data_IF_526724911640
#
_entry.id   IF_526724911640
#
_cell.length_a   1.000
_cell.length_b   1.000
_cell.length_c   1.000
_cell.angle_alpha   90.00
_cell.angle_beta   90.00
_cell.angle_gamma   90.00
#
_symmetry.space_group_name_H-M   'P 1'
#
loop_
_entity.id
_entity.type
_entity.pdbx_description
1 polymer ?
#
# COMPACT_ATOMS: atom_id res chain seq x y z
N UNK A 1 6.56 -11.65 24.05
CA UNK A 1 8.28 -11.68 23.94
C UNK A 1 7.94 -10.46 22.96
N UNK A 2 8.00 -8.91 23.33
CA UNK A 2 8.26 -7.96 22.73
C UNK A 2 9.76 -8.25 22.11
N UNK A 3 9.56 -8.23 20.65
CA UNK A 3 11.27 -8.10 19.94
C UNK A 3 11.06 -6.22 20.09
N UNK A 4 12.43 -6.15 20.75
CA UNK A 4 12.95 -4.60 20.61
C UNK A 4 12.25 -3.95 19.28
N UNK A 5 11.86 -2.95 19.00
CA UNK A 5 11.16 -2.50 18.20
C UNK A 5 12.82 -1.69 17.29
N UNK A 6 13.18 -2.36 16.32
CA UNK A 6 14.52 -1.09 15.59
C UNK A 6 13.91 0.17 15.29
N UNK A 7 14.75 0.71 16.32
CA UNK A 7 14.96 2.03 15.89
C UNK A 7 14.59 2.86 14.80
N UNK A 8 13.67 3.40 14.50
CA UNK A 8 13.42 3.98 13.15
C UNK A 8 14.60 4.39 12.85
N UNK A 9 14.71 4.67 11.65
CA UNK A 9 16.20 5.31 10.88
C UNK A 9 15.57 6.87 10.45
N UNK A 10 16.27 7.88 10.64
CA UNK A 10 15.80 8.79 10.34
C UNK A 10 16.55 8.90 8.64
N UNK A 11 15.32 9.81 8.12
CA UNK A 11 16.12 10.43 6.26
C UNK A 11 16.66 11.69 6.60
N UNK A 12 17.71 12.02 5.39
CA UNK A 12 18.37 12.79 5.27
C UNK A 12 17.43 14.21 5.42
N UNK A 13 16.28 14.06 5.18
CA UNK A 13 14.85 15.31 5.05
C UNK A 13 13.56 14.67 5.05
N UNK A 14 12.59 15.61 4.74
CA UNK A 14 11.10 14.92 4.86
C UNK A 14 10.95 14.13 3.28
N UNK A 15 10.09 14.11 2.76
CA UNK A 15 9.78 13.35 1.65
C UNK A 15 8.39 13.20 1.60
N UNK A 16 7.97 14.49 0.69
CA UNK A 16 6.13 14.44 0.76
C UNK A 16 6.23 13.56 -0.73
N UNK A 17 4.91 12.69 -0.59
CA UNK A 17 4.66 12.18 -1.59
C UNK A 17 4.10 13.22 -3.05
N UNK A 18 3.56 12.88 -4.38
CA UNK A 18 3.43 13.72 -5.55
C UNK A 18 2.27 14.04 -5.38
N UNK A 19 1.58 13.86 -4.13
CA UNK A 19 0.10 14.43 -3.71
C UNK A 19 0.02 15.26 -2.56
N UNK A 20 1.25 15.66 -2.32
CA UNK A 20 1.62 16.37 -0.85
C UNK A 20 1.57 16.01 0.59
N UNK A 21 0.91 14.58 0.81
CA UNK A 21 1.02 13.77 2.13
C UNK A 21 1.22 12.38 1.38
N UNK A 22 1.10 11.27 2.24
CA UNK A 22 1.90 11.70 3.44
C UNK A 22 3.39 12.43 3.33
N UNK A 23 3.93 12.45 4.27
CA UNK A 23 5.40 13.47 4.78
C UNK A 23 6.29 12.22 4.72
N UNK A 24 7.42 11.53 4.66
CA UNK A 24 7.99 10.29 5.47
C UNK A 24 9.41 11.34 5.74
N UNK A 25 9.57 11.16 7.18
CA UNK A 25 10.24 11.30 7.24
C UNK A 25 11.76 10.44 8.38
N UNK A 26 11.22 9.06 8.19
CA UNK A 26 11.82 7.94 8.92
C UNK A 26 11.29 6.88 8.36
N UNK A 27 12.09 5.92 8.59
CA UNK A 27 11.95 4.26 7.70
C UNK A 27 12.02 3.28 8.69
N UNK A 28 11.31 2.54 9.02
CA UNK A 28 11.67 1.27 10.10
C UNK A 28 12.12 0.10 8.82
N UNK A 29 13.34 -0.21 9.64
CA UNK A 29 14.17 -1.19 8.75
C UNK A 29 13.86 -2.15 8.43
N UNK A 30 12.74 -2.83 9.22
CA UNK A 30 12.16 -4.07 8.92
C UNK A 30 11.55 -3.99 7.72
N UNK A 31 11.42 -2.94 6.56
CA UNK A 31 11.24 -3.30 5.23
C UNK A 31 11.99 -3.65 4.48
N UNK A 32 13.62 -3.64 4.74
CA UNK A 32 14.49 -4.23 4.35
C UNK A 32 14.23 -5.46 4.40
N UNK A 33 13.98 -5.86 5.75
CA UNK A 33 14.42 -7.52 6.15
C UNK A 33 12.82 -8.18 5.64
N UNK A 34 11.92 -7.95 5.89
CA UNK A 34 10.15 -8.68 5.56
C UNK A 34 10.62 -8.91 4.44
N UNK A 35 10.20 -10.19 3.96
CA UNK A 35 10.09 -10.64 2.25
C UNK A 35 9.04 -10.93 2.09
N UNK A 36 8.28 -11.01 1.14
CA UNK A 36 6.84 -11.36 0.42
C UNK A 36 6.69 -11.58 -0.75
N UNK A 37 6.02 -12.09 -1.21
CA UNK A 37 5.66 -12.32 -2.78
C UNK A 37 5.41 -11.43 -3.63
N UNK A 38 5.48 -10.99 -4.47
CA UNK A 38 5.39 -9.75 -5.72
C UNK A 38 4.31 -10.08 -7.01
N UNK A 39 4.40 -11.24 -7.37
CA UNK A 39 3.90 -11.77 -8.77
C UNK A 39 2.35 -11.80 -8.05
N UNK A 40 1.58 -11.16 -7.20
CA UNK A 40 0.27 -11.69 -6.92
C UNK A 40 -0.31 -12.08 -7.63
N UNK A 41 -0.66 -11.58 -8.81
CA UNK A 41 -1.68 -12.24 -9.82
C UNK A 41 -1.36 -13.42 -10.32
N UNK A 42 0.19 -14.19 -10.68
CA UNK A 42 0.61 -15.56 -10.90
C UNK A 42 0.49 -16.56 -10.02
N UNK A 43 0.66 -16.70 -8.36
CA UNK A 43 0.26 -17.07 -7.26
C UNK A 43 -1.00 -18.14 -6.96
N UNK A 44 -0.95 -19.31 -6.56
CA UNK A 44 -2.60 -19.72 -6.59
C UNK A 44 -2.75 -20.09 -5.20
N UNK A 45 -1.66 -19.36 -3.83
CA UNK A 45 -2.07 -19.75 -2.56
C UNK A 45 -2.59 -18.41 -1.60
N UNK A 46 -2.34 -17.82 -2.51
CA UNK A 46 -2.23 -15.84 -1.41
C UNK A 46 -3.97 -15.75 -1.39
N UNK A 47 -4.70 -16.03 -2.66
CA UNK A 47 -6.20 -15.57 -2.68
C UNK A 47 -6.34 -14.24 -2.63
N UNK A 48 -5.89 -13.52 -2.79
CA UNK A 48 -5.88 -12.42 -2.62
C UNK A 48 -6.23 -11.65 -1.26
N UNK A 49 -5.31 -12.92 -0.55
CA UNK A 49 -6.21 -12.38 1.34
C UNK A 49 -5.50 -10.64 1.84
N UNK A 50 -4.55 -9.81 0.85
CA UNK A 50 -4.49 -8.59 1.01
C UNK A 50 -6.14 -7.91 1.37
N UNK A 51 -6.71 -8.25 -0.23
CA UNK A 51 -7.95 -7.26 0.06
C UNK A 51 -9.03 -8.31 1.29
N UNK A 52 -8.97 -8.80 2.71
CA UNK A 52 -9.59 -9.41 3.14
C UNK A 52 -10.53 -7.96 4.24
N UNK A 53 -9.39 -6.84 4.67
CA UNK A 53 -10.05 -6.12 5.57
C UNK A 53 -10.30 -4.59 4.58
N UNK A 54 -10.55 -5.34 3.62
CA UNK A 54 -10.61 -3.64 2.91
C UNK A 54 -9.63 -2.42 2.80
N UNK A 55 -9.67 -1.50 2.46
CA UNK A 55 -8.63 -0.55 1.95
C UNK A 55 -8.79 1.22 2.67
N UNK A 56 -8.24 1.52 2.98
CA UNK A 56 -8.59 3.44 3.06
C UNK A 56 -8.15 3.34 1.99
N UNK A 57 -9.22 4.74 1.74
CA UNK A 57 -9.27 5.79 0.40
C UNK A 57 -8.95 7.00 0.87
N UNK A 58 -8.00 7.60 0.54
CA UNK A 58 -7.88 8.94 0.88
C UNK A 58 -9.05 10.14 0.17
N UNK A 59 -9.21 11.00 -0.01
CA UNK A 59 -10.35 12.25 0.12
C UNK A 59 -10.00 12.41 -1.74
N UNK A 60 -8.60 12.51 -2.01
CA UNK A 60 -8.19 12.79 -3.33
C UNK A 60 -8.55 11.14 -4.44
N UNK A 61 -8.18 10.14 -3.81
CA UNK A 61 -8.61 8.73 -4.92
C UNK A 61 -10.18 8.77 -4.94
N UNK A 62 -11.04 8.87 -3.59
CA UNK A 62 -12.56 8.69 -3.30
C UNK A 62 -13.28 9.71 -4.51
N UNK A 63 -12.37 10.83 -4.63
CA UNK A 63 -13.10 11.90 -5.81
C UNK A 63 -12.88 11.38 -7.06
N UNK A 64 -11.55 10.80 -7.31
CA UNK A 64 -11.09 10.32 -8.61
C UNK A 64 -12.32 8.87 -8.96
N UNK A 65 -12.32 8.57 -7.71
CA UNK A 65 -13.39 6.92 -8.26
C UNK A 65 -14.52 7.79 -8.54
N UNK A 66 -14.98 8.32 -7.71
CA UNK A 66 -16.61 9.22 -7.80
C UNK A 66 -16.93 9.71 -9.27
N UNK A 67 -15.70 10.45 -9.74
CA UNK A 67 -15.90 10.95 -11.00
C UNK A 67 -15.78 9.83 -12.46
N UNK A 68 -15.30 8.40 -11.92
CA UNK A 68 -15.68 6.93 -12.95
C UNK A 68 -16.77 6.35 -12.59
N UNK A 69 -17.54 6.90 -11.32
CA UNK A 69 -18.17 6.28 -10.99
C UNK A 69 -19.51 4.87 -11.57
N UNK A 70 -20.02 6.09 -12.61
CA UNK A 70 -20.76 5.29 -13.78
C UNK A 70 -20.22 4.18 -14.67
N UNK A 71 -19.12 4.38 -15.27
CA UNK A 71 -18.26 3.50 -15.74
C UNK A 71 -17.61 2.20 -14.87
N UNK A 72 -16.92 2.48 -13.53
CA UNK A 72 -16.93 1.73 -12.84
C UNK A 72 -17.82 0.84 -12.32
N UNK A 73 -19.48 1.15 -11.96
CA UNK A 73 -20.50 1.11 -11.71
C UNK A 73 -21.14 -0.36 -12.54
N UNK A 74 -20.68 0.32 -14.06
CA UNK A 74 -21.55 -0.71 -15.21
C UNK A 74 -20.14 -1.83 -15.38
N UNK A 75 -18.81 -1.83 -15.17
CA UNK A 75 -17.99 -2.70 -15.16
C UNK A 75 -18.00 -4.00 -13.68
N UNK A 76 -17.91 -2.83 -12.99
CA UNK A 76 -18.15 -3.81 -11.42
C UNK A 76 -19.10 -5.18 -11.51
N UNK A 77 -20.48 -4.60 -11.81
CA UNK A 77 -21.25 -4.78 -11.51
C UNK A 77 -22.01 -4.16 -10.08
N UNK A 78 -21.53 -3.75 -9.44
CA UNK A 78 -21.50 -3.16 -7.76
C UNK A 78 -21.86 -1.42 -7.70
N UNK A 79 -23.33 -1.37 -7.11
CA UNK A 79 -23.52 -0.21 -7.02
C UNK A 79 -22.67 0.94 -5.95
N UNK A 80 -22.90 1.70 -6.66
CA UNK A 80 -21.79 2.84 -5.84
C UNK A 80 -21.87 3.18 -4.21
N UNK A 81 -23.43 2.80 -3.98
CA UNK A 81 -23.99 2.87 -2.72
C UNK A 81 -23.34 1.87 -1.72
N UNK A 82 -22.96 0.84 -2.33
CA UNK A 82 -21.71 -0.50 -1.24
C UNK A 82 -20.94 -0.06 -1.67
N UNK A 83 -19.53 0.96 -2.55
CA UNK A 83 -18.10 0.84 -2.44
C UNK A 83 -17.76 1.29 -1.18
N UNK A 84 -18.17 1.88 -0.75
CA UNK A 84 -17.49 3.13 0.65
C UNK A 84 -18.00 3.09 2.32
N UNK A 85 -17.89 2.90 3.43
CA UNK A 85 -18.59 2.98 4.60
C UNK A 85 -19.14 4.44 4.55
N UNK A 86 -19.93 4.86 5.42
CA UNK A 86 -20.16 6.06 5.42
C UNK A 86 -19.36 7.07 6.28
N UNK A 87 -18.87 6.90 7.10
CA UNK A 87 -17.53 7.41 7.68
C UNK A 87 -16.71 7.98 7.25
N UNK A 88 -16.67 9.14 7.17
CA UNK A 88 -15.45 10.17 6.94
C UNK A 88 -14.35 10.81 7.84
N UNK A 89 -13.10 10.65 7.71
CA UNK A 89 -12.12 11.24 8.84
C UNK A 89 -11.30 12.16 8.51
N UNK A 90 -10.81 12.82 9.32
CA UNK A 90 -10.16 13.71 8.97
C UNK A 90 -8.43 13.18 9.33
N UNK A 91 -7.69 13.47 8.27
CA UNK A 91 -6.44 12.67 8.54
C UNK A 91 -5.27 12.99 7.66
N UNK A 92 -4.58 13.96 8.16
CA UNK A 92 -3.14 15.38 7.32
C UNK A 92 -2.46 14.29 6.72
N UNK A 93 -2.23 13.08 7.10
CA UNK A 93 -1.14 12.03 6.10
C UNK A 93 -1.48 11.77 5.41
N UNK A 94 -2.66 11.70 4.80
CA UNK A 94 -3.72 11.49 3.39
C UNK A 94 -3.89 12.33 2.69
N UNK A 95 -3.66 11.72 1.02
CA UNK A 95 -3.90 12.86 0.16
C UNK A 95 -5.33 13.78 0.22
N UNK A 96 -5.36 15.27 0.19
CA UNK A 96 -7.16 15.59 0.54
C UNK A 96 -7.52 15.65 2.06
N UNK A 97 -6.25 15.44 2.56
CA UNK A 97 -6.40 15.91 3.99
C UNK A 97 -7.86 14.46 5.08
N UNK A 98 -7.88 13.56 4.34
CA UNK A 98 -8.68 12.53 5.16
C UNK A 98 -9.18 11.43 4.38
N UNK A 99 -10.03 10.67 4.44
CA UNK A 99 -10.25 9.26 3.82
C UNK A 99 -11.88 8.42 4.34
N UNK A 100 -12.04 7.54 3.73
CA UNK A 100 -13.04 6.92 3.84
C UNK A 100 -12.43 5.44 3.86
N UNK A 101 -13.08 4.32 4.04
CA UNK A 101 -12.57 2.75 3.88
C UNK A 101 -13.85 2.33 2.75
N UNK A 102 -13.02 1.24 2.22
CA UNK A 102 -14.17 0.47 0.96
C UNK A 102 -14.37 -0.23 2.41
N UNK A 103 -15.87 -0.97 1.81
CA UNK A 103 -16.59 -1.78 2.55
C UNK A 103 -16.29 -2.93 2.39
N UNK A 104 -16.23 -3.94 3.12
CA UNK A 104 -15.98 -5.41 3.31
C UNK A 104 -17.24 -6.49 3.23
N UNK A 105 -17.42 -6.70 2.25
CA UNK A 105 -18.73 -7.80 2.34
C UNK A 105 -18.40 -8.94 1.75
N UNK A 106 -18.74 -10.61 2.30
CA UNK A 106 -18.67 -11.81 2.77
C UNK A 106 -16.90 -11.53 2.90
N UNK A 107 -16.00 -10.81 3.88
CA UNK A 107 -15.16 -11.48 4.24
C UNK A 107 -13.93 -10.46 3.32
N UNK A 108 -14.84 -9.83 2.19
CA UNK A 108 -13.46 -9.64 1.71
C UNK A 108 -13.94 -7.98 0.97
N UNK A 109 -12.42 -6.95 0.69
CA UNK A 109 -12.77 -5.77 -0.54
C UNK A 109 -13.99 -5.72 -1.01
N UNK A 110 -14.73 -5.11 -1.51
CA UNK A 110 -16.11 -4.70 -2.26
C UNK A 110 -15.66 -4.90 -3.49
N UNK A 111 -14.62 -4.23 -3.47
CA UNK A 111 -13.74 -4.21 -5.36
C UNK A 111 -12.73 -5.51 -5.69
N UNK A 112 -12.69 -6.70 -4.44
CA UNK A 112 -12.16 -7.92 -4.98
C UNK A 112 -12.94 -8.75 -6.10
N UNK A 113 -12.44 -8.74 -6.89
CA UNK A 113 -13.06 -9.93 -7.87
C UNK A 113 -12.83 -11.48 -7.68
N UNK A 114 -14.65 -11.47 -6.98
CA UNK A 114 -15.10 -12.92 -6.50
C UNK A 114 -15.27 -14.00 -7.83
N UNK A 115 -15.19 -13.44 -9.37
CA UNK A 115 -15.04 -14.47 -9.96
C UNK A 115 -13.38 -15.20 -10.82
N UNK A 116 -12.42 -14.38 -9.94
CA UNK A 116 -11.02 -14.22 -10.50
C UNK A 116 -10.07 -14.23 -9.59
N UNK A 117 -8.84 -13.06 -9.68
CA UNK A 117 -7.92 -12.24 -8.87
C UNK A 117 -8.04 -11.34 -9.03
N UNK A 118 -7.63 -10.62 -8.07
CA UNK A 118 -7.37 -8.58 -8.21
C UNK A 118 -8.64 -8.23 -8.01
N UNK A 119 -8.48 -7.01 -8.16
CA UNK A 119 -8.73 -5.91 -8.27
C UNK A 119 -9.72 -5.16 -9.07
N UNK A 120 -10.77 -4.42 -9.25
CA UNK A 120 -12.30 -4.58 -9.95
C UNK A 120 -11.44 -3.00 -10.10
N UNK A 121 -11.11 -2.29 -9.38
CA UNK A 121 -10.71 -0.47 -9.96
C UNK A 121 -9.66 -0.94 -10.88
N UNK A 122 -8.37 -1.33 -10.54
CA UNK A 122 -7.11 -2.00 -11.04
C UNK A 122 -7.32 -2.85 -12.40
N UNK A 123 -8.72 -3.52 -12.67
CA UNK A 123 -8.63 -4.10 -14.18
C UNK A 123 -9.67 -3.56 -14.92
N UNK A 124 -10.51 -2.09 -14.09
CA UNK A 124 -11.18 -1.15 -14.84
C UNK A 124 -9.56 0.06 -15.61
N UNK A 125 -8.95 0.57 -14.73
CA UNK A 125 -8.14 1.02 -15.21
C UNK A 125 -7.35 0.38 -16.23
N UNK A 126 -6.74 -1.13 -16.35
CA UNK A 126 -6.25 -1.36 -17.30
C UNK A 126 -6.84 -1.64 -18.43
N UNK A 127 -8.22 -1.94 -19.01
CA UNK A 127 -9.11 -1.87 -19.73
C UNK A 127 -9.76 -0.92 -20.89
N UNK A 128 -9.22 0.60 -19.77
CA UNK A 128 -9.53 1.89 -20.47
C UNK A 128 -8.01 3.00 -20.92
N UNK A 129 -7.03 1.75 -20.43
CA UNK A 129 -5.89 2.64 -20.63
C UNK A 129 -5.44 4.16 -19.57
N UNK A 130 -5.91 3.76 -17.99
CA UNK A 130 -6.11 4.78 -17.11
C UNK A 130 -5.06 4.28 -16.27
N UNK A 131 -3.98 5.17 -15.83
CA UNK A 131 -2.96 4.99 -14.80
C UNK A 131 -3.46 4.30 -13.51
N UNK A 132 -3.27 3.20 -12.95
CA UNK A 132 -4.03 2.57 -11.87
C UNK A 132 -3.76 3.63 -10.79
N UNK A 133 -2.97 4.19 -10.84
CA UNK A 133 -2.29 5.05 -9.04
C UNK A 133 -3.37 6.21 -10.14
N UNK A 134 -4.10 6.73 -10.72
CA UNK A 134 -5.29 7.36 -10.43
C UNK A 134 -6.23 7.64 -9.66
N UNK A 135 -7.14 6.03 -9.45
CA UNK A 135 -7.86 5.81 -8.89
C UNK A 135 -7.66 4.63 -7.83
N UNK A 136 -6.65 4.28 -8.12
CA UNK A 136 -6.20 2.80 -6.70
C UNK A 136 -5.56 4.11 -5.70
N UNK A 137 -6.00 4.05 -4.26
CA UNK A 137 -5.26 4.76 -3.02
C UNK A 137 -3.79 4.87 -2.82
N UNK A 138 -3.13 5.45 -2.49
CA UNK A 138 -1.73 5.78 -2.28
C UNK A 138 -1.24 4.53 -1.23
N UNK A 139 -2.59 3.93 -0.24
CA UNK A 139 -2.03 3.26 1.07
C UNK A 139 -2.28 1.83 0.24
N UNK A 140 -3.54 1.43 -0.63
CA UNK A 140 -3.55 0.24 -1.94
C UNK A 140 -2.36 -0.26 -2.64
N UNK A 141 -1.72 0.98 -3.04
CA UNK A 141 -0.87 0.54 -4.11
C UNK A 141 0.73 -0.01 -2.91
N UNK A 142 1.07 0.57 -1.89
CA UNK A 142 2.34 0.10 -1.43
C UNK A 142 2.02 -0.70 -0.04
N UNK A 143 0.92 -1.29 -0.36
CA UNK A 143 0.67 -2.20 0.78
C UNK A 143 1.90 -3.52 0.25
N UNK A 144 2.87 -4.27 0.60
CA UNK A 144 2.41 -4.59 2.40
C UNK A 144 3.29 -3.26 2.98
N UNK A 145 3.74 -2.58 2.51
CA UNK A 145 4.26 -0.97 3.58
C UNK A 145 2.90 -0.51 3.81
N UNK A 146 3.10 0.72 4.76
CA UNK A 146 2.07 1.63 5.37
C UNK A 146 2.95 2.49 5.73
N UNK A 147 2.18 3.64 6.07
CA UNK A 147 3.27 4.42 6.97
C UNK A 147 2.05 5.07 8.07
N UNK A 148 2.91 5.78 9.08
CA UNK A 148 1.94 6.62 10.64
C UNK A 148 3.05 7.59 11.00
N UNK A 149 2.58 8.50 11.03
CA UNK A 149 3.10 9.70 12.01
C UNK A 149 5.19 10.03 11.01
N UNK A 150 4.60 9.98 10.05
CA UNK A 150 5.60 10.29 9.09
C UNK A 150 6.98 8.49 9.12
N UNK A 151 6.70 8.06 9.66
CA UNK A 151 7.35 6.64 9.34
C UNK A 151 6.73 5.73 8.12
N UNK A 152 7.76 5.57 7.42
CA UNK A 152 7.46 4.37 6.20
C UNK A 152 8.01 3.15 6.84
N UNK A 153 6.92 2.41 6.81
CA UNK A 153 7.09 0.89 8.08
C UNK A 153 6.26 -0.38 7.18
N UNK A 154 6.31 -1.76 7.98
CA UNK A 154 5.39 -2.63 7.33
C UNK A 154 3.95 -2.61 8.12
N UNK A 155 3.53 -3.03 6.98
CA UNK A 155 2.02 -3.13 7.09
C UNK A 155 1.46 -4.11 8.78
N UNK A 156 0.25 -4.13 9.34
CA UNK A 156 0.68 -4.99 10.84
C UNK A 156 0.21 -6.43 9.78
N UNK A 157 0.47 -6.95 9.30
CA UNK A 157 0.03 -7.85 8.33
C UNK A 157 1.45 -8.94 8.19
N UNK A 158 1.85 -7.85 7.58
CA UNK A 158 3.55 -8.21 7.62
C UNK A 158 4.45 -7.95 8.75
N UNK A 159 3.93 -6.94 9.96
CA UNK A 159 4.85 -7.11 10.77
C UNK A 159 4.83 -8.27 11.70
N UNK A 160 3.49 -8.73 11.95
CA UNK A 160 2.78 -9.38 12.58
C UNK A 160 2.69 -10.83 12.40
N UNK A 161 3.10 -11.34 10.74
CA UNK A 161 3.47 -12.61 9.84
C UNK A 161 1.82 -13.17 9.55
N UNK A 162 1.09 -12.15 9.89
CA UNK A 162 -0.45 -13.22 9.11
C UNK A 162 -0.85 -12.72 7.61
N UNK A 163 -0.06 -11.98 6.76
CA UNK A 163 0.39 -12.06 5.68
C UNK A 163 0.40 -13.32 4.97
N UNK A 164 -0.48 -13.79 4.07
CA UNK A 164 0.52 -15.38 3.90
C UNK A 164 1.10 -14.99 2.40
N UNK A 165 1.05 -14.70 2.00
CA UNK A 165 2.66 -13.65 1.14
C UNK A 165 3.80 -14.08 1.85
N UNK A 166 3.66 -13.30 3.10
CA UNK A 166 5.17 -12.96 3.63
C UNK A 166 6.37 -14.45 3.54
N UNK A 167 7.41 -13.62 3.78
CA UNK A 167 8.55 -14.85 3.83
C UNK A 167 9.65 -15.43 2.75
N UNK A 168 8.30 -15.24 1.75
CA UNK A 168 8.71 -15.92 0.38
C UNK A 168 9.39 -14.73 -0.91
N UNK A 169 10.61 -14.04 -2.11
CA UNK A 169 10.31 -13.30 -2.34
C UNK A 169 12.02 -12.23 -1.81
N UNK A 170 11.70 -10.61 -2.40
CA UNK A 170 12.27 -9.79 -2.45
C UNK A 170 11.53 -9.07 -0.69
N UNK A 171 12.39 -8.18 -0.23
CA UNK A 171 12.22 -7.51 0.63
C UNK A 171 11.37 -6.10 0.29
N UNK A 172 10.65 -5.66 1.34
CA UNK A 172 9.39 -5.71 1.17
C UNK A 172 9.69 -4.15 0.86
N UNK A 173 10.65 -3.39 0.91
CA UNK A 173 11.30 -2.25 0.05
C UNK A 173 11.25 -2.55 -1.41
N UNK A 174 12.11 -3.70 -1.61
CA UNK A 174 12.39 -4.08 -3.31
C UNK A 174 11.74 -4.45 -3.62
N UNK A 175 10.16 -5.23 -3.40
CA UNK A 175 9.61 -5.44 -4.37
C UNK A 175 8.15 -4.30 -4.75
N UNK A 176 8.22 -3.23 -3.60
CA UNK A 176 8.04 -2.00 -3.56
C UNK A 176 8.94 -0.59 -3.96
N UNK A 177 9.66 -0.93 -4.75
CA UNK A 177 10.43 -0.34 -4.75
C UNK A 177 10.26 1.36 -5.78
N UNK A 178 9.52 0.79 -7.17
CA UNK A 178 9.28 1.28 -8.17
C UNK A 178 7.88 2.27 -7.87
N UNK A 179 6.91 1.46 -7.17
CA UNK A 179 6.05 2.53 -6.21
C UNK A 179 6.73 3.19 -5.35
N UNK A 180 7.02 3.68 -4.53
CA UNK A 180 8.13 3.94 -3.49
C UNK A 180 8.70 5.18 -4.88
N UNK A 181 8.99 4.97 -5.86
CA UNK A 181 10.00 5.59 -6.88
C UNK A 181 8.68 6.49 -7.50
N UNK A 182 7.30 6.12 -7.99
CA UNK A 182 6.23 6.96 -8.50
C UNK A 182 5.75 7.45 -7.24
N UNK A 183 5.68 7.76 -6.16
CA UNK A 183 4.17 8.48 -5.08
C UNK A 183 6.03 9.07 -4.41
N UNK A 184 7.25 9.07 -4.30
CA UNK A 184 8.31 10.08 -3.33
C UNK A 184 9.03 10.78 -4.36
N UNK A 185 9.39 9.56 -5.51
CA UNK A 185 10.38 10.24 -6.40
C UNK A 185 11.71 9.73 -6.28
N UNK A 186 13.00 9.68 -7.32
CA UNK A 186 14.09 8.99 -7.26
C UNK A 186 14.93 9.15 -6.16
N UNK A 187 14.67 10.58 -5.57
CA UNK A 187 15.55 10.89 -4.34
C UNK A 187 15.02 10.26 -3.12
N UNK A 188 14.26 10.02 -2.39
CA UNK A 188 13.65 8.83 -1.93
C UNK A 188 14.24 7.56 -2.06
N UNK A 189 14.35 6.93 -3.41
CA UNK A 189 14.64 5.79 -3.53
C UNK A 189 16.16 5.82 -3.08
N UNK A 190 16.60 6.54 -3.94
CA UNK A 190 18.25 6.73 -3.76
C UNK A 190 18.81 6.78 -1.91
N UNK A 191 17.80 7.15 -1.62
CA UNK A 191 18.21 6.77 0.34
C UNK A 191 18.12 5.95 0.82
N UNK A 192 17.01 5.14 0.50
CA UNK A 192 16.38 3.73 0.85
C UNK A 192 17.35 2.75 0.84
N UNK A 193 17.82 2.89 -0.86
CA UNK A 193 19.03 2.45 -1.34
C UNK A 193 20.14 2.16 -0.41
N UNK A 194 20.62 3.53 0.05
CA UNK A 194 21.49 3.42 0.95
C UNK A 194 21.26 2.97 2.34
N UNK A 195 20.31 3.38 2.74
CA UNK A 195 19.95 2.99 4.29
C UNK A 195 19.92 1.24 4.18
N UNK A 196 19.31 0.69 3.30
CA UNK A 196 19.43 -0.90 3.03
C UNK A 196 20.92 -1.62 2.86
N UNK A 197 21.23 -0.90 2.20
CA UNK A 197 23.38 -1.12 2.39
C UNK A 197 24.06 -1.20 3.53
N UNK A 198 23.38 -0.02 4.41
CA UNK A 198 23.89 0.10 5.65
C UNK A 198 23.53 -1.25 6.40
N UNK A 199 22.32 -1.07 6.39
CA UNK A 199 21.08 -2.62 7.89
C UNK A 199 22.14 -3.77 7.30
N UNK A 200 21.86 -4.00 5.55
CA UNK A 200 23.29 -4.98 5.48
C UNK A 200 24.14 -5.63 6.25
N UNK A 201 25.20 -4.54 6.34
CA UNK A 201 26.50 -4.42 6.61
C UNK A 201 26.58 -5.10 8.38
N UNK A 202 25.51 -3.68 8.70
CA UNK A 202 25.10 -3.91 10.16
C UNK A 202 24.48 -5.50 10.83
N UNK A 203 24.03 -5.82 9.60
CA UNK A 203 23.22 -7.17 10.22
C UNK A 203 24.63 -8.50 10.48
N UNK A 204 25.62 -8.49 8.58
CA UNK A 204 26.92 -8.97 8.60
C UNK A 204 27.84 -8.88 10.38
N UNK A 205 27.65 -7.80 10.57
CA UNK A 205 28.85 -7.65 11.93
C UNK A 205 28.78 -8.46 12.83
N UNK A 206 27.47 -8.37 13.41
CA UNK A 206 27.33 -9.65 14.73
C UNK A 206 26.74 -10.71 14.04
N UNK A 207 27.35 -11.43 13.08
CA UNK A 207 26.68 -13.11 12.95
C UNK A 207 28.26 -13.62 13.02
#
# INVERSE_FOLDING_TARGET
MTMPVATALDLSRPFSSRYGAPIIRRVDPRIFRLTYFTRCLACDFCHDQCCEHGVDVDFLHLDAILRHADGLEAYSGIPRKRWFVQTREADEELPGGGGTRTRVRNGACVFLKRNGRGCWIHAYCLDHGIDYHELKSLVDCLFPITFADGLLCPADEAADGSLVCTGVGPSLYRGLREELGYYFGPHLVAELDRLEEADAQDGATVG
#
